data_IF_531234517317
#
_entry.id   IF_531234517317
#
_cell.length_a   1.000
_cell.length_b   1.000
_cell.length_c   1.000
_cell.angle_alpha   90.00
_cell.angle_beta   90.00
_cell.angle_gamma   90.00
#
_symmetry.space_group_name_H-M   'P 1'
#
loop_
_entity.id
_entity.type
_entity.pdbx_description
1 polymer ?
#
# COMPACT_ATOMS: atom_id res chain seq x y z
N UNK A 1 5.59 -5.01 1.19
CA UNK A 1 4.71 -3.81 1.31
C UNK A 1 5.27 -2.89 2.29
N UNK A 2 4.76 -3.68 3.71
CA UNK A 2 5.36 -2.86 4.83
C UNK A 2 6.78 -2.25 4.92
N UNK A 3 7.59 -3.28 4.48
CA UNK A 3 8.70 -2.96 4.48
C UNK A 3 9.46 -1.77 3.38
N UNK A 4 8.46 -1.78 2.15
CA UNK A 4 8.68 -0.97 1.10
C UNK A 4 8.39 1.01 2.08
N UNK A 5 7.08 0.63 2.52
CA UNK A 5 6.70 1.64 3.31
C UNK A 5 7.73 1.90 4.41
N UNK A 6 8.30 1.65 5.62
CA UNK A 6 9.72 1.66 6.55
C UNK A 6 10.57 2.28 5.29
N UNK A 7 10.85 1.97 4.23
CA UNK A 7 11.89 2.38 3.76
C UNK A 7 12.21 3.98 3.36
N UNK A 8 10.88 4.31 3.18
CA UNK A 8 10.03 5.84 2.77
C UNK A 8 10.23 6.40 3.80
N UNK A 9 9.31 5.97 4.78
CA UNK A 9 9.35 6.96 6.16
C UNK A 9 11.18 7.18 6.67
N UNK A 10 11.72 6.10 6.76
CA UNK A 10 13.32 6.41 7.02
C UNK A 10 14.08 7.38 6.40
N UNK A 11 13.28 7.74 5.21
CA UNK A 11 14.10 9.21 4.70
C UNK A 11 13.34 10.42 4.96
N UNK A 12 12.57 10.48 6.29
CA UNK A 12 11.71 11.59 6.69
C UNK A 12 11.80 11.80 8.22
N UNK A 13 11.80 12.86 8.74
CA UNK A 13 11.76 12.84 9.92
C UNK A 13 10.79 12.49 10.98
N UNK A 14 9.80 11.60 10.53
CA UNK A 14 8.63 10.98 11.19
C UNK A 14 9.35 9.61 12.00
N UNK A 15 8.15 9.42 12.80
CA UNK A 15 8.22 7.81 13.45
C UNK A 15 6.87 6.68 12.13
N UNK A 16 7.02 5.83 11.94
CA UNK A 16 6.36 4.62 11.01
C UNK A 16 5.15 4.38 12.14
N UNK A 17 4.28 4.51 10.59
CA UNK A 17 2.57 4.18 11.51
C UNK A 17 3.01 2.65 11.45
N UNK A 18 2.04 1.85 12.23
CA UNK A 18 1.78 0.95 12.82
C UNK A 18 1.20 -0.38 11.29
N UNK A 19 1.56 -1.51 11.28
CA UNK A 19 1.65 -1.97 10.42
C UNK A 19 0.40 -2.48 9.93
N UNK A 20 -0.52 -2.61 11.24
CA UNK A 20 -2.36 -2.25 10.96
C UNK A 20 -3.07 -1.25 10.37
N UNK A 21 -2.23 0.19 10.47
CA UNK A 21 -2.49 1.39 10.39
C UNK A 21 -2.27 1.64 8.94
N UNK A 22 -1.19 0.75 8.29
CA UNK A 22 -0.40 0.99 7.15
C UNK A 22 -1.53 0.08 6.21
N UNK A 23 -2.19 -1.21 6.50
CA UNK A 23 -2.81 -2.30 5.82
C UNK A 23 -4.62 -1.53 5.96
N UNK A 24 -4.84 -0.47 6.91
CA UNK A 24 -6.06 0.32 6.66
C UNK A 24 -6.05 1.44 5.55
N UNK A 25 -4.85 2.12 5.28
CA UNK A 25 -4.75 2.99 4.50
C UNK A 25 -4.57 2.29 3.10
N UNK A 26 -3.84 1.32 2.87
CA UNK A 26 -4.03 0.52 1.49
C UNK A 26 -5.09 -0.24 1.37
N UNK A 27 -6.27 -0.68 1.87
CA UNK A 27 -7.73 -1.17 2.06
C UNK A 27 -8.61 0.37 1.70
N UNK A 28 -8.06 1.36 2.33
CA UNK A 28 -8.89 2.42 1.75
C UNK A 28 -8.61 2.57 0.30
N UNK A 29 -7.44 3.05 0.25
CA UNK A 29 -6.73 3.48 -1.40
C UNK A 29 -7.84 2.14 -2.17
N UNK A 30 -7.25 1.06 -1.95
CA UNK A 30 -8.26 0.42 -2.90
C UNK A 30 -9.78 0.19 -3.29
N UNK A 31 -10.71 0.50 -1.73
CA UNK A 31 -11.95 1.37 -2.28
C UNK A 31 -11.94 2.73 -2.84
N UNK A 32 -11.06 3.52 -2.72
CA UNK A 32 -11.38 4.48 -4.01
C UNK A 32 -10.86 4.43 -5.32
N UNK A 33 -10.33 2.78 -5.64
CA UNK A 33 -10.02 2.61 -6.86
C UNK A 33 -8.97 2.88 -7.50
N UNK A 34 -7.79 3.67 -6.60
CA UNK A 34 -6.79 4.15 -6.52
C UNK A 34 -5.68 2.85 -7.16
N UNK A 35 -5.73 1.72 -5.65
CA UNK A 35 -5.24 0.62 -6.24
C UNK A 35 -6.17 -0.70 -6.34
N UNK A 36 -6.00 -1.86 -6.90
CA UNK A 36 -6.68 -3.21 -6.23
C UNK A 36 -5.61 -4.17 -5.10
N UNK A 37 -6.59 -4.68 -4.87
CA UNK A 37 -5.70 -5.31 -3.57
C UNK A 37 -6.41 -6.76 -3.90
N UNK A 38 -5.69 -8.20 -4.25
CA UNK A 38 -5.98 -9.62 -4.14
C UNK A 38 -5.75 -10.04 -3.18
N UNK A 39 -5.95 -11.02 -2.29
CA UNK A 39 -6.39 -11.74 -1.45
C UNK A 39 -5.51 -13.43 -2.08
N UNK A 40 -4.49 -13.89 -1.69
CA UNK A 40 -3.61 -14.72 -2.53
C UNK A 40 -3.68 -16.12 -1.28
N UNK A 41 -5.00 -16.96 -1.01
CA UNK A 41 -5.20 -17.94 -0.36
C UNK A 41 -3.94 -18.71 -0.39
N UNK A 42 -2.93 -18.87 1.17
CA UNK A 42 -2.35 -19.58 1.43
C UNK A 42 -2.57 -21.03 1.60
N UNK A 43 -2.46 -21.90 0.43
CA UNK A 43 -2.57 -23.58 0.21
C UNK A 43 -1.63 -24.22 1.17
N UNK A 44 -1.71 -25.15 1.32
CA UNK A 44 -0.75 -26.37 2.16
C UNK A 44 0.53 -25.61 2.79
N UNK A 45 0.38 -24.58 3.62
CA UNK A 45 1.21 -24.04 4.56
C UNK A 45 2.16 -22.73 4.31
N UNK A 46 1.79 -22.12 3.01
CA UNK A 46 2.59 -21.04 2.46
C UNK A 46 1.64 -20.27 2.70
N UNK A 47 2.03 -19.32 3.62
CA UNK A 47 1.06 -18.53 4.30
C UNK A 47 0.30 -17.16 3.86
N UNK A 48 -1.06 -16.75 3.63
CA UNK A 48 -1.77 -15.93 3.14
C UNK A 48 -1.07 -14.58 2.82
N UNK A 49 -1.13 -13.97 1.55
CA UNK A 49 -0.40 -13.00 1.51
C UNK A 49 -1.19 -11.89 0.60
N UNK A 50 -0.98 -10.11 0.38
CA UNK A 50 -2.07 -9.75 -0.44
C UNK A 50 -1.15 -9.12 -1.66
N UNK A 51 -1.73 -8.93 -3.13
CA UNK A 51 -1.02 -8.28 -3.90
C UNK A 51 -1.45 -7.13 -3.87
N UNK A 52 -0.61 -5.81 -3.59
CA UNK A 52 -1.42 -4.54 -4.07
C UNK A 52 -0.90 -4.27 -5.74
N UNK A 53 -2.03 -3.25 -6.45
CA UNK A 53 -1.11 -2.77 -7.65
C UNK A 53 -2.17 -1.70 -8.00
N UNK A 54 -1.49 -1.01 -8.81
CA UNK A 54 -2.33 0.57 -9.13
C UNK A 54 -2.98 0.47 -10.47
N UNK A 55 -4.37 0.87 -10.28
CA UNK A 55 -5.44 0.90 -11.32
C UNK A 55 -4.95 2.20 -12.25
N UNK A 56 -4.29 2.91 -12.13
CA UNK A 56 -3.24 3.66 -12.37
C UNK A 56 -2.03 4.25 -12.98
N UNK A 57 -1.54 4.70 -13.90
CA UNK A 57 -0.27 4.78 -14.04
C UNK A 57 0.49 5.57 -12.92
N UNK A 58 1.29 5.46 -12.90
CA UNK A 58 2.21 6.23 -11.48
C UNK A 58 2.68 7.60 -11.49
N UNK A 59 2.42 8.41 -12.71
CA UNK A 59 2.81 9.44 -12.98
C UNK A 59 1.53 10.26 -12.69
N UNK A 60 -0.48 9.28 -12.90
CA UNK A 60 -0.99 10.77 -12.35
C UNK A 60 -1.42 10.45 -11.19
N UNK A 61 -0.92 8.95 -10.46
CA UNK A 61 -1.19 8.85 -8.51
C UNK A 61 -0.09 9.82 -8.37
N UNK A 62 1.22 10.12 -8.72
CA UNK A 62 2.22 11.22 -8.07
C UNK A 62 1.76 12.61 -8.50
N UNK A 63 1.14 13.05 -9.32
CA UNK A 63 0.44 14.15 -9.92
C UNK A 63 -0.87 14.81 -9.07
N UNK A 64 -1.68 13.78 -8.61
CA UNK A 64 -2.63 14.08 -7.77
C UNK A 64 -1.99 14.00 -6.19
N UNK A 65 -0.89 14.01 -5.59
CA UNK A 65 -0.26 14.26 -4.64
C UNK A 65 0.14 15.55 -4.49
N UNK A 66 0.84 16.06 -5.53
CA UNK A 66 1.31 17.51 -5.57
C UNK A 66 -0.38 18.73 -5.81
N UNK A 67 -1.43 18.18 -5.77
CA UNK A 67 -2.76 19.61 -5.63
C UNK A 67 -3.52 19.28 -4.59
N UNK A 68 -2.78 18.96 -3.45
CA UNK A 68 -3.49 19.08 -2.28
C UNK A 68 -2.57 20.54 -1.39
#
# INVERSE_FOLDING_TARGET
MYDAYENVVSQTNTSPLSYDRVQRLLKEQAFLGITESEYTGGGHGEGSYRVHRLLRSPEVVVEALDRE
#
